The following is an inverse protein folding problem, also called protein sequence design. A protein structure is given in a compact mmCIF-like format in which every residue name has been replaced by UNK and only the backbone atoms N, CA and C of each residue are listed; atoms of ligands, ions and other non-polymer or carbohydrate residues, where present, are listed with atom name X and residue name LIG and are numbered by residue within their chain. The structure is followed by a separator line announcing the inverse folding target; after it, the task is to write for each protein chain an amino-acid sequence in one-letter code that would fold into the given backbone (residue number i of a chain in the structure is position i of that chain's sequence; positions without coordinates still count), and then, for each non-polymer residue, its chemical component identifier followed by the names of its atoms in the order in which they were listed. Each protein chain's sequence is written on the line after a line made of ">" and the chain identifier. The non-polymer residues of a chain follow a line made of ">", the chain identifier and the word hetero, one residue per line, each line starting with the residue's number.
data_IF_968904781557
#
_entry.id   IF_968904781557
#
_cell.length_a   1.000
_cell.length_b   1.000
_cell.length_c   1.000
_cell.angle_alpha   90.00
_cell.angle_beta   90.00
_cell.angle_gamma   90.00
#
_symmetry.space_group_name_H-M   'P 1'
#
loop_
_entity.id
_entity.type
_entity.pdbx_description
1 polymer ?
#
# COMPACT_ATOMS: atom_id res chain seq x y z
N UNK A 1 -17.88 -4.80 -21.18
CA UNK A 1 -16.76 -3.99 -20.44
C UNK A 1 -17.03 -3.81 -19.61
N UNK A 2 -17.92 -3.40 -19.06
CA UNK A 2 -18.46 -3.13 -17.64
C UNK A 2 -18.51 -4.23 -17.03
N UNK A 3 -18.91 -5.58 -17.55
CA UNK A 3 -18.80 -6.67 -16.47
C UNK A 3 -17.17 -7.31 -16.42
N UNK A 4 -16.31 -7.01 -17.33
CA UNK A 4 -14.68 -7.03 -16.90
C UNK A 4 -14.08 -6.13 -15.86
N UNK A 5 -14.73 -5.27 -16.36
CA UNK A 5 -14.62 -4.00 -15.16
C UNK A 5 -14.69 -3.88 -13.47
N UNK A 6 -16.04 -4.50 -13.45
CA UNK A 6 -16.45 -4.94 -12.16
C UNK A 6 -16.25 -6.12 -11.32
N UNK A 7 -15.58 -7.54 -12.55
CA UNK A 7 -15.22 -8.15 -11.89
C UNK A 7 -13.54 -8.59 -11.62
N UNK A 8 -13.08 -7.73 -12.42
CA UNK A 8 -11.17 -7.81 -12.74
C UNK A 8 -10.53 -6.54 -12.59
N UNK A 9 -11.55 -5.72 -12.62
CA UNK A 9 -10.62 -4.04 -13.02
C UNK A 9 -11.15 -3.37 -12.07
N UNK A 10 -11.45 -3.71 -10.38
CA UNK A 10 -11.87 -2.87 -9.52
C UNK A 10 -10.43 -1.79 -9.26
N UNK A 11 -10.65 -0.89 -8.73
CA UNK A 11 -9.64 0.22 -7.87
C UNK A 11 -8.42 0.44 -9.20
N UNK A 12 -8.96 0.13 -10.91
CA UNK A 12 -7.95 0.53 -11.34
C UNK A 12 -8.24 1.95 -12.27
N UNK A 13 -9.05 2.44 -12.06
CA UNK A 13 -9.90 3.86 -12.21
C UNK A 13 -10.32 3.66 -14.04
N UNK A 14 -9.80 4.50 -14.80
CA UNK A 14 -10.12 4.16 -16.11
C UNK A 14 -9.18 3.66 -16.89
N UNK A 15 -9.77 2.29 -17.37
CA UNK A 15 -8.56 1.22 -18.06
C UNK A 15 -8.06 1.64 -19.19
N UNK A 16 -8.96 2.52 -20.09
CA UNK A 16 -8.17 3.13 -21.40
C UNK A 16 -7.55 4.79 -21.21
N UNK A 17 -7.81 5.39 -20.45
CA UNK A 17 -6.89 6.52 -19.57
C UNK A 17 -5.63 6.13 -19.07
N UNK A 18 -5.47 4.75 -18.67
CA UNK A 18 -4.36 4.13 -17.81
C UNK A 18 -3.12 3.87 -19.24
N UNK A 19 -1.57 4.35 -18.44
CA UNK A 19 -0.92 3.70 -19.33
C UNK A 19 -0.66 2.33 -19.94
N UNK A 20 -0.75 1.94 -20.78
CA UNK A 20 -0.84 0.19 -21.35
C UNK A 20 0.17 -0.52 -20.42
N UNK A 21 1.02 -0.18 -20.25
CA UNK A 21 2.29 -0.68 -19.42
C UNK A 21 1.92 -1.44 -17.96
N UNK A 22 0.93 -0.68 -17.09
CA UNK A 22 -0.11 -0.60 -15.84
C UNK A 22 -0.98 -1.72 -16.26
N UNK A 23 -1.54 -1.40 -17.11
CA UNK A 23 -2.51 -2.69 -17.58
C UNK A 23 -2.01 -3.79 -18.00
N UNK A 24 -0.51 -3.89 -18.62
CA UNK A 24 -0.40 -5.31 -19.11
C UNK A 24 0.38 -5.96 -17.99
N UNK A 25 1.25 -5.11 -16.97
CA UNK A 25 1.42 -5.49 -15.64
C UNK A 25 0.76 -5.89 -15.04
N UNK A 26 -0.98 -5.77 -14.30
CA UNK A 26 -1.99 -6.04 -13.98
C UNK A 26 -2.64 -7.51 -14.39
N UNK A 27 -2.43 -7.31 -16.17
CA UNK A 27 -3.22 -8.42 -16.82
C UNK A 27 -2.19 -9.38 -17.34
N UNK A 28 -1.51 -9.82 -17.24
CA UNK A 28 -0.35 -10.77 -17.67
C UNK A 28 -1.26 -12.23 -17.79
N UNK A 29 -0.27 -13.18 -17.97
CA UNK A 29 -0.49 -14.29 -19.17
C UNK A 29 -1.00 -15.02 -18.02
N UNK A 30 -0.85 -14.80 -16.41
CA UNK A 30 -0.90 -16.00 -15.42
C UNK A 30 -2.09 -15.69 -14.87
N UNK A 31 -2.84 -14.39 -14.93
CA UNK A 31 -3.86 -13.64 -15.03
C UNK A 31 -4.56 -14.06 -15.59
N UNK A 32 -4.83 -13.51 -16.64
CA UNK A 32 -5.60 -14.27 -18.04
C UNK A 32 -5.99 -16.00 -18.04
N UNK A 33 -4.94 -16.52 -17.66
CA UNK A 33 -5.25 -18.04 -17.33
C UNK A 33 -6.15 -17.91 -15.91
N UNK A 34 -6.09 -17.33 -14.97
CA UNK A 34 -6.88 -17.38 -14.04
C UNK A 34 -8.25 -16.89 -13.71
N UNK A 35 -8.31 -15.91 -14.69
CA UNK A 35 -9.77 -15.93 -14.97
C UNK A 35 -11.18 -16.64 -15.74
N UNK A 36 -9.94 -18.00 -16.13
CA UNK A 36 -10.72 -18.77 -16.97
C UNK A 36 -10.90 -20.07 -16.29
N UNK A 37 -9.57 -20.40 -14.93
CA UNK A 37 -9.98 -21.78 -14.26
C UNK A 37 -10.30 -21.42 -12.62
N UNK A 38 -10.22 -20.17 -12.19
CA UNK A 38 -10.47 -19.56 -10.48
C UNK A 38 -8.77 -19.08 -10.35
N UNK A 39 -8.85 -18.22 -9.55
CA UNK A 39 -7.72 -17.73 -8.42
C UNK A 39 -7.50 -18.68 -7.35
N UNK A 40 -6.66 -18.96 -7.05
CA UNK A 40 -5.50 -19.42 -5.75
C UNK A 40 -6.33 -18.38 -4.46
N UNK A 41 -7.01 -18.91 -3.47
CA UNK A 41 -7.43 -18.20 -2.50
C UNK A 41 -7.46 -19.38 -1.36
N UNK A 42 -7.70 -18.36 0.08
CA UNK A 42 -7.31 -18.98 1.31
C UNK A 42 -8.22 -20.21 1.16
N UNK A 43 -8.69 -21.13 2.46
CA UNK A 43 -9.63 -22.13 2.67
C UNK A 43 -10.17 -21.25 3.50
N UNK A 44 -10.16 -20.50 4.08
CA UNK A 44 -11.15 -19.16 4.98
C UNK A 44 -11.71 -18.02 3.95
N UNK A 45 -11.26 -17.73 3.05
CA UNK A 45 -11.52 -16.99 2.10
C UNK A 45 -10.78 -15.43 2.51
N UNK A 46 -10.44 -15.28 3.80
CA UNK A 46 -9.91 -14.21 4.32
C UNK A 46 -8.58 -13.90 3.96
N UNK A 47 -8.12 -13.12 3.60
CA UNK A 47 -6.53 -12.81 2.95
C UNK A 47 -5.98 -11.82 4.57
N UNK A 48 -6.48 -11.46 4.84
CA UNK A 48 -5.89 -10.76 5.71
C UNK A 48 -5.13 -12.12 7.29
N UNK A 49 -5.92 -12.93 7.56
CA UNK A 49 -4.79 -14.12 8.04
C UNK A 49 -3.18 -14.23 7.94
N UNK A 50 -2.98 -14.26 6.29
CA UNK A 50 -1.49 -14.05 5.99
C UNK A 50 -1.03 -12.97 6.50
N UNK A 51 -1.41 -11.69 6.98
CA UNK A 51 -0.85 -10.97 7.52
C UNK A 51 -0.50 -10.79 8.96
N UNK A 52 -1.92 -11.39 9.97
CA UNK A 52 -1.78 -11.80 11.11
C UNK A 52 -0.67 -12.63 11.37
N UNK A 53 -0.43 -13.87 10.57
CA UNK A 53 0.65 -15.02 10.78
C UNK A 53 2.10 -14.27 10.59
N UNK A 54 1.77 -13.28 9.39
CA UNK A 54 3.55 -12.44 8.81
C UNK A 54 3.87 -11.55 10.25
N UNK A 55 3.09 -11.11 11.16
CA UNK A 55 3.52 -10.22 11.93
C UNK A 55 3.53 -11.34 13.42
N UNK A 56 3.33 -12.13 13.57
CA UNK A 56 3.41 -12.92 14.73
C UNK A 56 5.13 -13.95 14.30
N UNK A 57 5.40 -14.08 13.36
CA UNK A 57 6.73 -14.55 12.60
C UNK A 57 7.56 -13.49 12.81
N UNK A 58 7.42 -12.09 12.56
CA UNK A 58 8.08 -11.34 13.03
C UNK A 58 8.43 -11.06 14.37
N UNK A 59 7.38 -11.41 15.44
CA UNK A 59 8.23 -11.76 16.81
C UNK A 59 8.64 -10.32 17.20
N UNK A 60 7.50 -9.40 17.33
CA UNK A 60 7.35 -8.31 17.92
C UNK A 60 8.38 -6.82 16.77
N UNK A 61 8.91 -7.32 16.22
CA UNK A 61 9.33 -6.42 15.30
C UNK A 61 8.18 -5.77 14.52
N UNK A 62 7.18 -5.68 14.69
CA UNK A 62 6.35 -5.12 14.37
C UNK A 62 5.41 -3.96 14.84
N UNK A 63 5.51 -2.71 14.93
CA UNK A 63 5.21 -1.54 15.65
C UNK A 63 3.70 -1.34 15.37
N UNK A 64 2.76 -1.20 16.00
CA UNK A 64 1.46 -0.90 15.66
C UNK A 64 0.79 -0.07 16.60
N UNK A 65 -0.46 0.91 15.82
CA UNK A 65 -0.65 2.45 16.08
C UNK A 65 0.28 3.73 16.49
N UNK A 66 1.37 3.36 15.63
CA UNK A 66 2.41 4.21 15.23
C UNK A 66 2.52 5.01 14.30
N UNK A 67 2.62 6.39 14.38
CA UNK A 67 2.76 7.55 13.40
C UNK A 67 4.14 7.98 13.19
N UNK A 68 4.56 8.04 12.06
CA UNK A 68 5.81 8.58 12.02
C UNK A 68 5.69 10.07 11.99
N UNK A 69 6.33 10.81 12.75
CA UNK A 69 6.38 12.14 12.86
C UNK A 69 7.37 13.20 11.80
N UNK A 70 8.85 12.52 12.03
CA UNK A 70 9.70 13.05 11.14
C UNK A 70 10.79 12.23 10.82
N UNK A 71 11.13 12.42 9.40
CA UNK A 71 12.49 11.32 8.55
C UNK A 71 13.68 12.31 8.90
N UNK A 72 14.79 12.14 9.00
CA UNK A 72 16.09 13.17 8.47
C UNK A 72 16.93 11.85 8.36
N UNK A 73 17.29 11.92 7.24
CA UNK A 73 18.21 11.23 6.31
C UNK A 73 19.74 12.31 6.22
N UNK A 74 20.89 11.44 6.87
CA UNK A 74 22.20 12.22 6.72
C UNK A 74 22.89 11.09 6.61
N UNK A 75 23.66 10.97 5.09
CA UNK A 75 24.85 10.04 5.08
C UNK A 75 24.26 9.03 4.70
N UNK A 76 24.80 7.57 5.39
CA UNK A 76 24.57 6.70 5.47
C UNK A 76 23.89 5.77 6.51
N UNK A 77 23.01 6.76 7.36
CA UNK A 77 21.85 7.04 8.44
C UNK A 77 20.77 7.64 7.98
N UNK A 78 19.82 7.38 8.55
CA UNK A 78 18.75 7.75 8.89
C UNK A 78 17.60 7.96 10.53
N UNK A 79 17.42 9.07 10.92
CA UNK A 79 16.32 9.15 11.99
C UNK A 79 14.94 9.67 12.05
N UNK A 80 14.47 8.95 13.16
CA UNK A 80 12.84 8.93 12.75
C UNK A 80 12.34 8.78 14.03
N UNK A 81 11.79 10.27 14.24
CA UNK A 81 10.61 10.09 15.12
C UNK A 81 9.36 9.65 15.24
N UNK A 82 9.14 9.16 16.06
CA UNK A 82 7.93 8.61 15.76
C UNK A 82 6.73 8.52 17.17
N UNK A 83 5.30 8.69 16.86
CA UNK A 83 4.51 8.80 17.93
C UNK A 83 3.75 7.33 18.01
N UNK A 84 4.09 7.08 19.70
CA UNK A 84 3.60 5.83 19.65
C UNK A 84 2.60 6.23 21.13
N UNK A 85 1.37 5.30 21.12
CA UNK A 85 0.39 5.47 22.77
C UNK A 85 1.44 5.67 24.12
N UNK A 86 2.76 5.54 24.07
CA UNK A 86 3.34 5.74 25.12
C UNK A 86 3.84 7.33 25.09
N UNK A 87 3.96 7.58 23.98
CA UNK A 87 4.75 9.19 23.65
C UNK A 87 5.99 9.04 22.82
N UNK A 88 6.32 9.98 22.20
CA UNK A 88 7.54 9.93 21.43
C UNK A 88 8.75 9.06 21.25
N UNK A 89 9.13 8.62 20.35
CA UNK A 89 10.31 7.72 20.05
C UNK A 89 11.16 7.63 19.45
N UNK A 90 12.45 7.90 19.50
CA UNK A 90 13.59 8.07 18.40
C UNK A 90 14.16 6.87 17.66
N UNK A 91 14.04 6.51 17.09
CA UNK A 91 14.49 5.06 16.06
C UNK A 91 15.75 5.73 15.18
N UNK A 92 16.90 5.13 15.09
CA UNK A 92 18.37 5.20 14.24
C UNK A 92 18.55 3.79 13.45
N UNK A 93 18.62 3.93 12.22
CA UNK A 93 18.87 2.81 11.33
C UNK A 93 19.68 3.21 10.47
N UNK A 94 20.51 2.55 9.70
CA UNK A 94 21.21 2.66 8.45
C UNK A 94 20.77 2.55 7.02
N UNK A 95 19.71 2.26 6.89
CA UNK A 95 18.51 1.63 5.77
C UNK A 95 17.33 2.18 6.66
N UNK A 96 16.33 2.77 5.29
CA UNK A 96 15.19 3.09 5.66
C UNK A 96 14.51 2.99 4.10
N UNK A 97 13.61 1.82 4.48
CA UNK A 97 12.90 1.46 3.16
C UNK A 97 11.33 1.86 3.66
N UNK A 98 10.90 2.31 2.59
CA UNK A 98 9.80 3.24 1.93
C UNK A 98 8.72 1.99 1.72
N UNK A 99 7.66 1.57 2.13
CA UNK A 99 6.48 0.74 1.56
C UNK A 99 5.35 1.32 1.05
N UNK A 100 4.99 2.95 1.78
CA UNK A 100 3.73 3.51 1.68
C UNK A 100 3.90 3.88 0.66
N UNK A 101 2.70 4.60 -0.14
CA UNK A 101 2.01 5.10 -1.35
C UNK A 101 3.13 6.57 -1.41
N UNK A 102 4.19 6.95 -2.28
CA UNK A 102 4.56 7.94 -2.62
C UNK A 102 4.33 9.24 -2.79
N UNK A 103 3.25 9.72 -1.84
CA UNK A 103 2.46 11.01 -1.88
C UNK A 103 2.97 12.23 -1.02
N UNK A 104 2.93 13.60 -1.51
CA UNK A 104 3.49 14.02 -0.09
C UNK A 104 2.90 14.32 1.49
N UNK A 105 1.65 13.63 0.86
CA UNK A 105 0.64 13.81 2.59
C UNK A 105 1.20 13.06 3.17
N UNK A 106 2.22 11.74 2.87
CA UNK A 106 2.37 10.36 3.60
C UNK A 106 4.25 11.35 4.08
N UNK A 107 4.66 12.10 3.98
CA UNK A 107 5.42 13.36 4.64
C UNK A 107 5.68 12.91 6.28
N UNK A 108 6.72 11.55 6.37
CA UNK A 108 7.33 11.78 7.64
C UNK A 108 7.67 13.24 8.13
N UNK A 109 6.74 13.76 8.59
CA UNK A 109 6.95 15.29 8.79
C UNK A 109 7.86 16.04 8.06
N UNK A 110 7.11 16.70 7.09
CA UNK A 110 7.92 17.83 6.29
C UNK A 110 9.68 18.33 6.74
N UNK A 111 10.47 17.38 6.75
CA UNK A 111 11.93 17.57 6.43
C UNK A 111 12.25 16.60 5.75
N UNK A 112 12.22 15.93 5.25
CA UNK A 112 13.16 14.41 4.91
C UNK A 112 13.10 14.76 3.41
N UNK A 113 12.56 15.18 2.40
CA UNK A 113 12.45 14.91 1.12
C UNK A 113 13.76 15.51 -0.02
N UNK A 114 14.45 14.84 -0.66
CA UNK A 114 15.11 15.69 -1.87
C UNK A 114 14.46 16.58 -2.47
N UNK A 115 15.40 17.38 -3.27
CA UNK A 115 14.77 17.64 -4.29
C UNK A 115 14.30 17.00 -5.61
N UNK A 116 14.70 15.97 -5.79
CA UNK A 116 14.08 14.68 -6.53
C UNK A 116 12.75 14.09 -6.56
N UNK A 117 12.74 13.72 -5.39
CA UNK A 117 11.82 13.23 -4.32
C UNK A 117 10.44 14.12 -4.48
N UNK A 118 10.49 15.43 -4.25
CA UNK A 118 9.65 16.87 -4.16
C UNK A 118 8.87 17.02 -5.38
N UNK A 119 10.18 16.75 -5.94
CA UNK A 119 9.26 17.04 -7.61
C UNK A 119 8.66 15.64 -8.17
N UNK A 120 8.88 14.45 -8.11
CA UNK A 120 8.91 13.30 -8.46
C UNK A 120 7.58 13.04 -7.74
N UNK A 121 7.13 13.24 -6.62
CA UNK A 121 5.95 12.31 -5.66
C UNK A 121 4.86 13.20 -6.11
N UNK A 122 4.57 14.29 -6.04
CA UNK A 122 3.29 14.95 -6.75
C UNK A 122 3.06 14.54 -8.26
N UNK A 123 3.72 13.85 -9.28
CA UNK A 123 3.25 13.39 -10.05
C UNK A 123 2.43 11.70 -10.10
N UNK A 124 2.47 10.94 -8.96
CA UNK A 124 1.60 10.19 -8.23
C UNK A 124 0.34 10.15 -8.25
N UNK A 125 -0.92 9.82 -9.37
CA UNK A 125 -1.60 9.77 -8.86
C UNK A 125 -2.62 8.95 -8.16
N UNK A 126 -3.80 8.68 -7.63
CA UNK A 126 -4.44 7.40 -6.93
C UNK A 126 -6.08 7.43 -7.89
N UNK A 127 -6.69 6.19 -7.74
CA UNK A 127 -8.07 6.40 -7.62
C UNK A 127 -8.41 5.65 -6.49
N UNK A 128 -9.71 7.07 -6.62
CA UNK A 128 -10.54 6.36 -5.23
C UNK A 128 -11.22 4.83 -5.57
N UNK A 129 -11.25 3.79 -4.30
CA UNK A 129 -12.05 2.98 -4.97
C UNK A 129 -13.18 2.63 -3.31
N UNK A 130 -14.52 2.73 -3.24
CA UNK A 130 -15.27 2.58 -2.20
C UNK A 130 -15.63 1.37 -2.43
N UNK A 131 -15.37 0.77 -0.91
CA UNK A 131 -16.31 -0.80 -0.68
C UNK A 131 -17.12 -0.72 0.52
N UNK A 132 -18.32 -0.73 -0.20
CA UNK A 132 -19.37 -0.81 0.78
C UNK A 132 -19.89 -2.18 0.95
N UNK A 133 -20.70 -2.10 3.11
CA UNK A 133 -20.92 -3.62 3.60
C UNK A 133 -22.61 -3.39 3.48
N UNK A 134 -23.70 -3.75 2.86
CA UNK A 134 -25.23 -4.02 3.15
C UNK A 134 -25.83 -4.57 3.81
N UNK A 135 -25.86 -4.79 5.13
CA UNK A 135 -26.53 -5.75 5.84
C UNK A 135 -28.36 -5.48 5.91
N UNK A 136 -28.65 -6.28 5.94
CA UNK A 136 -29.90 -6.84 6.16
C UNK A 136 -30.55 -6.67 4.56
N UNK A 137 -29.78 -7.02 3.43
CA UNK A 137 -30.29 -7.23 1.91
C UNK A 137 -31.40 -8.20 1.83
N UNK A 138 -31.66 -8.94 3.02
CA UNK A 138 -33.08 -10.10 2.87
C UNK A 138 -32.30 -10.98 1.96
N UNK A 139 -32.43 -12.24 3.06
CA UNK A 139 -32.13 -13.83 2.47
C UNK A 139 -33.52 -14.27 3.61
#
# INVERSE_FOLDING_TARGET
>A
MAGFHYHFAQGMGVTLAEPTLYVLKNFGSDILKNLQIGFLTTVLQENNLLYEHAAVALNGNVLFNNKIIIVGRSGQSARIITSTPAGLTLVTCQKFLVAIAPNLENRGGGGGLSTIETKLFPQFTNTDNYTGLLRDTGT
#
